data_IF_725231818520
#
_entry.id   IF_725231818520
#
_cell.length_a   1.000
_cell.length_b   1.000
_cell.length_c   1.000
_cell.angle_alpha   90.00
_cell.angle_beta   90.00
_cell.angle_gamma   90.00
#
_symmetry.space_group_name_H-M   'P 1'
#
loop_
_entity.id
_entity.type
_entity.pdbx_description
1 polymer ?
#
# COMPACT_ATOMS: atom_id res chain seq x y z
N UNK A 1 -18.25 -13.63 -22.33
CA UNK A 1 -18.13 -13.36 -21.77
C UNK A 1 -17.61 -12.92 -20.78
N UNK A 2 -18.24 -12.64 -20.30
CA UNK A 2 -17.76 -12.24 -19.70
C UNK A 2 -18.14 -11.46 -19.12
N UNK A 3 -17.82 -11.64 -18.82
CA UNK A 3 -18.04 -11.00 -18.72
C UNK A 3 -18.19 -10.43 -17.46
N UNK A 4 -17.48 -10.72 -16.80
CA UNK A 4 -17.50 -10.52 -15.75
C UNK A 4 -17.21 -10.04 -15.34
N UNK A 5 -16.59 -9.61 -15.47
CA UNK A 5 -15.92 -8.92 -14.86
C UNK A 5 -16.24 -7.86 -14.56
N UNK A 6 -16.59 -7.02 -14.89
CA UNK A 6 -16.96 -6.48 -14.85
C UNK A 6 -17.81 -6.05 -13.37
N UNK A 7 -18.21 -6.42 -13.58
CA UNK A 7 -19.28 -6.46 -12.52
C UNK A 7 -18.17 -5.38 -12.00
N UNK A 8 -19.03 -4.71 -11.32
CA UNK A 8 -18.25 -3.50 -10.78
C UNK A 8 -17.41 -3.99 -10.20
N UNK A 9 -16.36 -4.27 -9.96
CA UNK A 9 -15.74 -4.42 -9.33
C UNK A 9 -15.66 -3.67 -8.30
N UNK A 10 -16.08 -3.83 -6.77
CA UNK A 10 -15.99 -2.68 -5.91
C UNK A 10 -14.60 -2.70 -6.14
N UNK A 11 -13.87 -2.03 -6.04
CA UNK A 11 -12.76 -1.54 -6.09
C UNK A 11 -12.07 -1.45 -4.63
N UNK A 12 -11.07 -2.47 -4.45
CA UNK A 12 -10.81 -2.60 -3.07
C UNK A 12 -10.22 -1.36 -2.96
N UNK A 13 -10.41 -0.37 -1.59
CA UNK A 13 -9.75 0.65 -1.32
C UNK A 13 -8.55 0.47 -0.17
N UNK A 14 -7.30 0.10 -0.79
CA UNK A 14 -6.28 -0.08 0.26
C UNK A 14 -5.66 0.79 0.93
N UNK A 15 -5.26 0.75 2.08
CA UNK A 15 -4.83 1.69 2.84
C UNK A 15 -3.45 1.10 3.47
N UNK A 16 -2.78 2.01 3.53
CA UNK A 16 -1.18 1.24 3.84
C UNK A 16 -0.34 2.53 4.98
N UNK A 17 0.19 2.11 5.74
CA UNK A 17 1.02 2.69 7.05
C UNK A 17 2.58 2.14 6.22
N UNK A 18 2.98 3.18 6.63
CA UNK A 18 4.52 3.21 6.72
C UNK A 18 5.27 3.30 7.77
N UNK A 19 6.25 2.62 8.34
CA UNK A 19 6.81 2.88 8.83
C UNK A 19 8.31 2.54 9.33
N UNK A 20 9.35 2.96 10.18
CA UNK A 20 10.86 2.39 10.01
C UNK A 20 10.92 1.46 11.25
N UNK A 21 11.16 0.44 10.95
CA UNK A 21 11.92 -0.83 11.84
C UNK A 21 12.88 -0.14 12.97
N UNK A 22 13.35 -1.10 13.57
CA UNK A 22 14.61 -0.93 14.96
C UNK A 22 15.68 -1.07 13.25
N UNK A 23 15.92 -1.48 12.77
CA UNK A 23 17.02 -1.59 11.91
C UNK A 23 16.88 -0.65 11.00
N UNK A 24 16.61 0.40 10.75
CA UNK A 24 16.44 1.18 9.30
C UNK A 24 15.64 1.01 8.59
N UNK A 25 14.98 -0.09 8.85
CA UNK A 25 14.25 -0.63 6.78
C UNK A 25 12.73 -0.09 7.58
N UNK A 26 12.13 0.38 6.05
CA UNK A 26 10.77 0.60 6.01
C UNK A 26 9.91 0.21 5.60
N UNK A 27 8.79 -0.39 6.62
CA UNK A 27 7.96 -1.17 6.34
C UNK A 27 6.46 -0.66 6.21
N UNK A 28 6.07 -1.10 4.36
CA UNK A 28 4.59 -1.05 4.23
C UNK A 28 3.63 -1.87 4.46
N UNK A 29 2.80 -1.43 5.26
CA UNK A 29 2.00 -2.59 5.74
C UNK A 29 0.61 -2.03 5.30
N UNK A 30 -0.36 -3.00 4.83
CA UNK A 30 -1.61 -2.73 4.25
C UNK A 30 -2.29 -2.99 5.33
N UNK A 31 -3.74 -1.89 5.65
CA UNK A 31 -4.24 -1.85 7.16
C UNK A 31 -4.95 -3.55 7.36
N UNK A 32 -4.95 -4.27 6.30
CA UNK A 32 -5.88 -5.52 6.58
C UNK A 32 -5.07 -6.59 6.35
N UNK A 33 -3.42 -6.14 6.27
CA UNK A 33 -2.20 -7.34 6.32
C UNK A 33 -2.38 -8.34 4.93
N UNK A 34 -2.87 -7.80 4.11
CA UNK A 34 -2.83 -8.70 2.95
C UNK A 34 -2.02 -8.57 2.36
N UNK A 35 -1.43 -7.13 1.90
CA UNK A 35 0.19 -6.65 1.39
C UNK A 35 0.94 -6.19 2.25
N UNK A 36 2.25 -6.32 1.85
CA UNK A 36 3.43 -5.74 2.66
C UNK A 36 4.54 -5.77 2.17
N UNK A 37 5.43 -4.87 2.22
CA UNK A 37 6.69 -5.05 1.95
C UNK A 37 7.61 -4.39 3.00
N UNK A 38 8.95 -4.77 2.74
CA UNK A 38 10.53 -3.89 3.17
C UNK A 38 11.19 -3.39 2.42
N UNK A 39 11.22 -2.30 2.82
CA UNK A 39 11.99 -1.56 1.82
C UNK A 39 13.51 -0.95 2.83
N UNK A 40 14.75 -0.45 1.55
CA UNK A 40 15.57 -0.05 2.26
C UNK A 40 15.31 1.66 2.37
N UNK A 41 14.70 2.28 1.46
CA UNK A 41 14.06 3.94 1.81
C UNK A 41 12.85 4.26 1.89
N UNK A 42 12.42 5.22 2.85
CA UNK A 42 11.39 5.56 2.46
C UNK A 42 10.74 5.89 1.34
N UNK A 43 11.08 6.43 -0.04
CA UNK A 43 10.54 7.01 -1.10
C UNK A 43 10.45 5.07 -1.61
N UNK A 44 11.20 4.31 -1.60
CA UNK A 44 10.70 2.93 -2.04
C UNK A 44 9.40 2.06 -1.62
N UNK A 45 9.50 2.42 -0.31
CA UNK A 45 8.36 2.31 0.63
C UNK A 45 6.68 3.04 -0.21
N UNK A 46 7.00 4.03 -0.19
CA UNK A 46 5.97 5.24 -0.61
C UNK A 46 5.62 4.66 -1.89
N UNK A 47 6.21 4.12 -3.20
CA UNK A 47 6.25 4.02 -4.23
C UNK A 47 5.22 3.00 -4.29
N UNK A 48 5.96 1.86 -3.84
CA UNK A 48 5.16 0.48 -3.34
C UNK A 48 3.63 0.71 -2.98
N UNK A 49 3.59 1.50 -1.84
CA UNK A 49 2.51 1.62 -1.62
C UNK A 49 1.05 2.81 -2.38
N UNK A 50 1.43 3.79 -2.57
CA UNK A 50 0.97 4.37 -4.25
C UNK A 50 0.28 3.67 -5.09
N UNK A 51 1.01 2.58 -5.42
CA UNK A 51 0.76 1.84 -6.69
C UNK A 51 -0.14 0.82 -6.36
N UNK A 52 0.32 0.30 -5.33
CA UNK A 52 -1.27 -0.40 -4.73
C UNK A 52 -2.16 0.50 -4.27
N UNK A 53 -2.03 1.59 -3.84
CA UNK A 53 -3.38 2.37 -3.14
C UNK A 53 -3.95 3.16 -4.38
N UNK A 54 -3.67 2.65 -5.95
CA UNK A 54 -3.95 3.45 -7.19
C UNK A 54 -3.95 4.99 -7.13
N UNK A 55 -2.29 5.12 -6.68
CA UNK A 55 -2.15 6.75 -6.69
C UNK A 55 -2.53 7.40 -5.68
N UNK A 56 -3.68 7.33 -4.87
CA UNK A 56 -4.07 7.88 -3.61
C UNK A 56 -3.32 7.82 -2.56
N UNK A 57 -2.63 8.96 -2.24
CA UNK A 57 -1.35 9.65 -1.29
C UNK A 57 -2.52 9.87 -0.26
N UNK A 58 -3.83 9.91 -0.46
CA UNK A 58 -4.66 10.02 1.16
C UNK A 58 -4.59 8.96 1.76
N UNK A 59 -4.07 7.18 0.81
CA UNK A 59 -4.70 6.37 1.45
C UNK A 59 -3.21 5.74 2.32
N UNK A 60 -2.23 6.90 2.03
CA UNK A 60 -0.73 5.95 2.60
C UNK A 60 -0.32 7.12 3.54
N UNK A 61 -0.23 6.49 4.40
CA UNK A 61 0.31 7.15 5.90
C UNK A 61 1.84 7.11 6.28
N UNK A 62 2.20 8.04 6.85
CA UNK A 62 3.88 7.46 7.18
C UNK A 62 3.98 8.22 8.88
N UNK A 63 4.16 6.86 9.34
CA UNK A 63 4.52 7.38 10.57
C UNK A 63 5.84 7.60 11.06
N UNK A 64 5.94 8.94 12.21
CA UNK A 64 7.15 9.21 12.36
C UNK A 64 7.60 8.73 13.84
#
# INVERSE_FOLDING_TARGET
>A
MAYFDLAPRRRVLREFTIRRDQRGRWIASETHGLLGGVFVTCKAALRFALYEADGDSARVHVES
#
